data_IF_751598909684
#
_entry.id   IF_751598909684
#
_cell.length_a   1.000
_cell.length_b   1.000
_cell.length_c   1.000
_cell.angle_alpha   90.00
_cell.angle_beta   90.00
_cell.angle_gamma   90.00
#
_symmetry.space_group_name_H-M   'P 1'
#
loop_
_entity.id
_entity.type
_entity.pdbx_description
1 polymer ?
#
# COMPACT_ATOMS: atom_id res chain seq x y z
N UNK A 1 -3.83 16.90 21.63
CA UNK A 1 -3.62 15.55 19.82
C UNK A 1 -3.22 14.81 20.74
N UNK A 2 -4.49 13.78 20.77
CA UNK A 2 -4.04 12.54 21.19
C UNK A 2 -3.94 11.14 20.00
N UNK A 3 -3.08 11.00 19.78
CA UNK A 3 -2.66 9.48 19.01
C UNK A 3 -4.12 8.78 18.66
N UNK A 4 -4.26 8.66 17.70
CA UNK A 4 -5.16 7.80 17.38
C UNK A 4 -3.98 6.55 16.59
N UNK A 5 -2.31 7.00 16.66
CA UNK A 5 -1.48 5.93 16.48
C UNK A 5 -0.89 5.20 17.81
N UNK A 6 -1.69 5.37 19.03
CA UNK A 6 -2.19 4.98 20.36
C UNK A 6 -3.42 3.99 19.99
N UNK A 7 -4.37 4.11 19.30
CA UNK A 7 -5.49 2.89 18.91
C UNK A 7 -5.15 2.41 18.29
N UNK A 8 -4.17 2.46 16.96
CA UNK A 8 -3.36 1.20 16.27
C UNK A 8 -2.62 0.66 16.84
N UNK A 9 -1.54 0.84 17.52
CA UNK A 9 -0.61 0.45 17.95
C UNK A 9 -1.12 -0.92 19.15
N UNK A 10 -1.92 -0.30 19.90
CA UNK A 10 -2.92 -0.59 21.14
C UNK A 10 -3.77 -2.33 20.56
N UNK A 11 -3.50 -2.74 19.33
CA UNK A 11 -4.27 -3.45 19.14
C UNK A 11 -2.67 -4.96 18.19
N UNK A 12 -2.21 -4.65 18.10
CA UNK A 12 -0.94 -5.82 18.31
C UNK A 12 -1.06 -6.74 18.60
N UNK A 13 -1.69 -7.80 18.66
CA UNK A 13 -2.36 -9.18 19.63
C UNK A 13 -1.13 -10.30 19.34
N UNK A 14 -0.29 -10.60 19.72
CA UNK A 14 0.44 -12.13 19.42
C UNK A 14 -0.21 -13.14 20.00
N UNK A 15 -0.43 -14.29 19.47
CA UNK A 15 -0.78 -15.38 19.99
C UNK A 15 0.23 -16.53 20.08
N UNK A 16 0.98 -16.82 21.05
CA UNK A 16 1.94 -18.02 21.05
C UNK A 16 1.67 -19.19 21.21
N UNK A 17 1.95 -20.48 20.79
CA UNK A 17 1.67 -21.73 19.98
C UNK A 17 0.92 -22.63 21.30
N UNK A 18 0.85 -22.13 22.49
CA UNK A 18 0.20 -22.56 23.84
C UNK A 18 -0.93 -21.25 24.21
N UNK A 19 -1.55 -20.61 23.13
CA UNK A 19 -2.82 -19.48 23.29
C UNK A 19 -2.13 -18.52 24.38
N UNK A 20 -1.34 -18.38 24.71
CA UNK A 20 -1.25 -17.05 25.41
C UNK A 20 -0.43 -15.74 24.64
N UNK A 21 -1.78 -14.79 24.74
CA UNK A 21 -2.30 -13.56 24.10
C UNK A 21 -1.40 -12.35 24.49
N UNK A 22 0.11 -11.84 23.76
CA UNK A 22 0.94 -10.66 24.18
C UNK A 22 0.97 -9.18 23.58
N UNK A 23 0.39 -8.23 23.84
CA UNK A 23 -0.26 -7.20 23.73
C UNK A 23 0.97 -6.12 23.92
N UNK A 24 1.37 -5.45 22.25
CA UNK A 24 2.79 -4.80 22.62
C UNK A 24 2.90 -4.52 20.95
N UNK A 25 3.92 -3.77 20.76
CA UNK A 25 4.62 -3.27 19.17
C UNK A 25 5.27 -4.32 18.67
N UNK A 26 4.74 -4.90 17.77
CA UNK A 26 5.05 -6.34 17.45
C UNK A 26 5.34 -5.92 16.15
N UNK A 27 4.53 -4.73 15.42
CA UNK A 27 4.35 -4.24 13.90
C UNK A 27 5.58 -3.63 13.40
N UNK A 28 6.06 -2.88 12.36
CA UNK A 28 6.47 -1.61 11.51
C UNK A 28 5.96 -0.51 11.83
N UNK A 29 5.00 -0.48 12.27
CA UNK A 29 4.52 0.93 12.59
C UNK A 29 4.54 1.40 13.96
N UNK A 30 4.27 0.34 15.22
CA UNK A 30 4.80 1.12 16.41
C UNK A 30 6.02 1.31 16.45
N UNK A 31 7.05 0.49 16.03
CA UNK A 31 8.60 0.15 16.45
C UNK A 31 8.67 1.74 15.78
N UNK A 32 8.67 1.78 14.72
CA UNK A 32 9.17 3.00 13.58
C UNK A 32 8.62 4.52 14.33
N UNK A 33 7.27 4.22 15.13
CA UNK A 33 6.97 5.85 16.29
C UNK A 33 7.38 5.73 17.38
N UNK A 34 7.72 4.45 17.85
CA UNK A 34 8.75 4.83 18.75
C UNK A 34 10.39 5.12 18.60
N UNK A 35 10.65 4.49 17.63
CA UNK A 35 12.07 4.83 17.11
C UNK A 35 12.26 5.90 16.84
N UNK A 36 10.79 7.15 16.17
CA UNK A 36 11.59 8.45 15.58
C UNK A 36 11.07 9.01 16.82
N UNK A 37 10.39 8.82 17.98
CA UNK A 37 10.72 9.67 19.18
C UNK A 37 11.38 9.78 19.77
N UNK A 38 12.27 8.66 19.43
CA UNK A 38 13.68 8.86 20.37
C UNK A 38 14.87 8.99 19.79
N UNK A 39 14.54 9.78 18.24
CA UNK A 39 15.78 9.27 17.59
C UNK A 39 14.87 10.68 16.44
N UNK A 40 14.33 12.02 16.86
CA UNK A 40 13.84 12.79 16.10
C UNK A 40 14.74 13.15 14.71
N UNK A 41 16.04 13.28 14.84
CA UNK A 41 17.05 13.77 13.33
C UNK A 41 16.64 12.66 12.63
N UNK A 42 16.24 11.45 13.06
CA UNK A 42 16.04 10.25 11.50
C UNK A 42 15.00 10.98 10.98
N UNK A 43 13.89 11.23 11.65
CA UNK A 43 12.66 11.91 10.85
C UNK A 43 12.86 13.45 9.80
N UNK A 44 12.64 13.62 8.67
CA UNK A 44 12.78 14.43 7.92
C UNK A 44 11.16 14.85 8.08
N UNK A 45 11.10 16.32 8.72
CA UNK A 45 9.68 17.03 8.96
C UNK A 45 9.02 16.20 9.31
N UNK A 46 8.93 14.96 10.08
CA UNK A 46 7.66 14.08 10.68
C UNK A 46 7.93 12.90 9.89
N UNK A 47 8.09 13.16 8.21
CA UNK A 47 7.90 11.54 7.73
C UNK A 47 8.67 10.48 8.70
N UNK A 48 8.01 9.49 7.82
CA UNK A 48 8.42 7.69 8.85
C UNK A 48 8.65 7.07 7.69
N UNK A 49 7.80 6.66 6.83
CA UNK A 49 7.35 5.78 5.72
C UNK A 49 6.46 5.68 4.81
N UNK A 50 6.79 5.13 3.35
CA UNK A 50 6.01 4.57 2.69
C UNK A 50 5.31 3.42 2.49
N UNK A 51 3.59 3.41 2.85
CA UNK A 51 3.46 2.12 2.80
C UNK A 51 2.98 1.32 1.38
N UNK A 52 3.75 0.42 0.48
CA UNK A 52 3.17 0.02 -0.38
C UNK A 52 2.38 -0.62 0.26
N UNK A 53 1.20 -0.77 -0.98
CA UNK A 53 -0.16 -1.51 -0.74
C UNK A 53 -0.89 -2.28 -2.13
N UNK A 54 -1.01 -3.66 -1.84
CA UNK A 54 -1.59 -4.24 -2.73
C UNK A 54 -3.11 -4.04 -2.46
N UNK A 55 -3.95 -4.74 -3.59
CA UNK A 55 -5.42 -5.00 -3.32
C UNK A 55 -5.97 -6.44 -2.95
N UNK A 56 -5.67 -7.16 -3.51
CA UNK A 56 -6.02 -8.56 -3.40
C UNK A 56 -6.18 -9.63 -2.43
N UNK A 57 -5.96 -9.03 -1.53
CA UNK A 57 -5.83 -9.79 -0.25
C UNK A 57 -6.35 -8.76 1.11
N UNK A 58 -6.69 -7.52 0.15
CA UNK A 58 -7.25 -6.49 1.11
C UNK A 58 -6.13 -5.26 1.77
N UNK A 59 -6.63 -4.52 2.35
CA UNK A 59 -5.68 -3.44 3.11
C UNK A 59 -5.69 -3.28 4.50
N UNK A 60 -4.18 -3.46 4.49
CA UNK A 60 -3.70 -3.20 6.17
C UNK A 60 -4.19 -4.15 7.34
N UNK A 61 -4.25 -5.40 6.52
CA UNK A 61 -5.19 -6.67 7.32
C UNK A 61 -6.02 -6.73 7.24
N UNK A 62 -6.90 -6.10 6.45
CA UNK A 62 -8.54 -5.93 6.30
C UNK A 62 -9.31 -6.45 5.18
N UNK A 63 -9.84 -7.19 5.24
CA UNK A 63 -10.48 -8.02 3.81
C UNK A 63 -11.43 -7.12 3.23
N UNK A 64 -10.70 -5.64 2.85
CA UNK A 64 -11.81 -4.85 2.29
C UNK A 64 -11.90 -5.25 0.24
N UNK A 65 -11.22 -6.28 -0.19
CA UNK A 65 -11.48 -6.30 -1.63
C UNK A 65 -13.05 -6.56 -2.00
N UNK A 66 -13.41 -6.35 -2.84
CA UNK A 66 -14.62 -6.69 -3.55
C UNK A 66 -15.01 -8.62 -3.90
N UNK A 67 -13.79 -9.35 -3.92
CA UNK A 67 -13.36 -10.97 -3.77
C UNK A 67 -13.95 -11.43 -2.42
N UNK A 68 -14.01 -10.19 -1.12
CA UNK A 68 -14.40 -11.29 -0.27
C UNK A 68 -16.04 -11.12 0.07
N UNK A 69 -16.58 -9.75 -0.82
CA UNK A 69 -18.02 -9.40 -0.91
C UNK A 69 -19.22 -10.00 -1.12
N UNK A 70 -20.06 -11.25 -0.77
CA UNK A 70 -20.69 -12.23 -1.22
C UNK A 70 -22.02 -11.26 -2.20
N UNK A 71 -21.83 -9.83 -2.51
CA UNK A 71 -22.99 -9.22 -2.99
C UNK A 71 -22.79 -8.95 -3.97
N UNK A 72 -20.97 -9.01 -4.25
CA UNK A 72 -20.07 -8.54 -5.39
C UNK A 72 -20.39 -9.24 -6.57
N UNK A 73 -20.47 -8.73 -8.25
CA UNK A 73 -20.24 -9.63 -8.99
C UNK A 73 -18.95 -9.99 -9.45
N UNK A 74 -17.58 -9.64 -8.69
CA UNK A 74 -16.30 -10.29 -8.55
C UNK A 74 -16.29 -11.06 -7.34
N UNK A 75 -17.35 -11.08 -6.57
CA UNK A 75 -17.23 -12.14 -5.46
C UNK A 75 -16.42 -13.71 -5.67
N UNK A 76 -15.61 -13.93 -5.34
CA UNK A 76 -14.45 -15.49 -5.26
C UNK A 76 -15.43 -16.74 -4.38
N UNK A 77 -15.99 -17.79 -5.03
CA UNK A 77 -16.40 -18.15 -3.12
C UNK A 77 -15.32 -18.98 -3.06
N UNK A 78 -14.03 -19.39 -3.59
CA UNK A 78 -12.98 -19.90 -3.09
C UNK A 78 -12.96 -19.07 -1.76
N UNK A 79 -12.68 -17.42 -1.81
CA UNK A 79 -12.47 -16.71 -0.46
C UNK A 79 -13.44 -17.28 0.04
N UNK A 80 -13.30 -16.82 1.65
CA UNK A 80 -13.82 -16.75 2.76
C UNK A 80 -14.38 -15.24 3.02
N UNK A 81 -15.43 -15.60 2.99
CA UNK A 81 -16.35 -13.76 3.17
C UNK A 81 -16.15 -13.15 3.87
N UNK A 82 -16.52 -11.93 3.57
CA UNK A 82 -16.20 -11.16 4.92
C UNK A 82 -17.76 -10.03 4.87
N UNK A 83 -18.33 -10.49 6.35
CA UNK A 83 -19.65 -10.10 6.49
C UNK A 83 -19.96 -8.98 6.93
N UNK A 84 -18.75 -8.22 7.26
CA UNK A 84 -18.91 -6.88 7.56
C UNK A 84 -17.75 -5.74 6.91
N UNK A 85 -17.80 -6.10 5.57
CA UNK A 85 -16.97 -5.52 4.67
C UNK A 85 -16.93 -4.21 4.54
N UNK A 86 -18.02 -3.54 4.33
CA UNK A 86 -18.31 -1.85 4.57
C UNK A 86 -17.74 -1.51 5.97
N UNK A 87 -18.58 -2.30 7.24
CA UNK A 87 -17.56 -2.10 8.65
C UNK A 87 -15.91 -1.72 8.26
N UNK A 88 -15.20 -2.63 7.90
CA UNK A 88 -14.01 -3.02 7.15
C UNK A 88 -13.50 -1.65 6.76
N UNK A 89 -13.98 -1.45 5.52
CA UNK A 89 -13.86 -0.41 4.71
C UNK A 89 -13.52 0.78 5.46
N UNK A 90 -14.76 1.31 6.15
CA UNK A 90 -14.62 2.29 6.85
C UNK A 90 -13.87 2.49 7.91
N UNK A 91 -13.25 1.61 8.42
CA UNK A 91 -12.46 1.78 9.69
C UNK A 91 -10.76 1.83 8.80
N UNK A 92 -10.68 1.29 7.94
CA UNK A 92 -9.63 1.25 7.06
C UNK A 92 -9.37 2.78 6.69
N UNK A 93 -10.32 3.56 6.48
CA UNK A 93 -10.35 5.07 5.65
C UNK A 93 -9.99 5.50 6.51
N UNK A 94 -10.67 5.59 8.55
CA UNK A 94 -9.59 6.17 9.79
C UNK A 94 -8.66 5.94 9.91
N UNK A 95 -8.05 4.59 9.66
CA UNK A 95 -6.47 4.27 9.59
C UNK A 95 -6.13 4.89 8.72
N UNK A 96 -6.29 4.55 7.91
CA UNK A 96 -5.35 5.62 6.40
C UNK A 96 -5.32 6.80 6.97
N UNK A 97 -6.26 7.57 6.86
CA UNK A 97 -6.00 8.77 7.36
C UNK A 97 -5.16 9.17 8.59
N UNK A 98 -5.52 8.67 10.13
CA UNK A 98 -4.52 8.66 11.03
C UNK A 98 -3.30 8.68 10.69
N UNK A 99 -2.80 7.18 10.12
CA UNK A 99 -1.23 7.26 9.65
C UNK A 99 -0.48 8.26 8.48
N UNK A 100 -1.25 8.63 7.57
CA UNK A 100 -1.02 10.04 7.37
C UNK A 100 -1.14 11.05 8.19
N UNK A 101 -1.64 11.64 9.20
CA UNK A 101 -1.49 12.58 10.09
C UNK A 101 -0.31 12.66 11.26
N UNK A 102 0.02 11.46 11.40
CA UNK A 102 1.14 10.52 11.62
C UNK A 102 2.80 10.39 10.89
N UNK A 103 2.52 10.86 9.76
CA UNK A 103 3.61 11.25 9.18
C UNK A 103 3.94 9.85 7.76
N UNK A 104 3.00 9.09 7.52
CA UNK A 104 3.09 7.95 7.04
C UNK A 104 2.78 8.23 5.34
N UNK A 105 2.94 7.97 4.55
CA UNK A 105 2.38 8.12 3.13
C UNK A 105 2.12 6.57 2.66
N UNK A 106 1.10 6.65 1.25
CA UNK A 106 0.81 5.49 0.60
C UNK A 106 1.59 5.65 -0.59
N UNK A 107 1.73 4.15 -1.29
CA UNK A 107 2.32 4.05 -2.40
C UNK A 107 0.85 2.79 -3.00
N UNK A 108 1.03 2.69 -4.39
CA UNK A 108 0.37 1.75 -4.91
C UNK A 108 1.58 0.62 -5.04
N UNK A 109 1.43 -1.23 -5.01
CA UNK A 109 2.06 -2.02 -5.23
C UNK A 109 1.51 -2.81 -6.29
N UNK A 110 0.64 -2.53 -7.31
CA UNK A 110 -0.25 -3.16 -8.33
C UNK A 110 -1.48 -3.62 -7.00
N UNK A 111 -2.46 -4.09 -7.84
CA UNK A 111 -3.92 -5.15 -7.41
C UNK A 111 -2.89 -6.50 -7.10
N UNK A 112 -2.62 -7.15 -7.60
CA UNK A 112 -2.19 -8.33 -7.80
C UNK A 112 -0.54 -8.97 -7.62
N UNK A 113 -0.19 -7.84 -7.06
CA UNK A 113 1.33 -8.01 -7.16
C UNK A 113 2.02 -8.73 -8.31
N UNK A 114 1.64 -7.24 -9.11
CA UNK A 114 1.98 -8.23 -10.51
C UNK A 114 2.91 -7.80 -11.60
N UNK A 115 4.00 -8.30 -12.00
CA UNK A 115 5.18 -8.24 -12.33
C UNK A 115 4.79 -7.41 -13.83
N UNK A 116 4.80 -5.63 -13.85
CA UNK A 116 4.59 -4.74 -14.69
C UNK A 116 5.76 -4.84 -15.85
N UNK A 117 6.91 -5.19 -15.62
CA UNK A 117 7.84 -5.02 -16.71
C UNK A 117 7.77 -6.32 -17.70
N UNK A 118 6.91 -7.22 -17.43
CA UNK A 118 6.49 -8.55 -17.76
C UNK A 118 5.58 -8.73 -18.50
N UNK A 119 4.26 -8.18 -17.89
CA UNK A 119 2.37 -8.28 -18.63
C UNK A 119 2.64 -7.49 -19.49
N UNK A 120 1.78 -7.48 -20.44
CA UNK A 120 1.23 -6.78 -21.01
C UNK A 120 0.78 -5.35 -20.60
N UNK A 121 0.20 -4.27 -21.74
CA UNK A 121 -0.44 -3.03 -21.28
C UNK A 121 -1.51 -3.46 -21.23
N UNK A 122 -2.84 -4.61 -21.55
CA UNK A 122 -4.24 -4.91 -20.76
C UNK A 122 -4.07 -5.28 -19.69
N UNK A 123 -3.43 -6.34 -19.66
CA UNK A 123 -3.38 -6.92 -18.25
C UNK A 123 -2.51 -5.81 -17.37
N UNK A 124 -1.71 -5.04 -17.19
CA UNK A 124 -1.53 -3.61 -16.31
C UNK A 124 -2.57 -2.92 -15.66
N UNK A 125 -3.21 -2.53 -17.50
CA UNK A 125 -4.65 -1.74 -17.00
C UNK A 125 -5.55 -2.19 -16.30
N UNK A 126 -5.52 -3.77 -16.31
CA UNK A 126 -7.01 -4.61 -15.75
C UNK A 126 -6.27 -4.45 -13.87
N UNK A 127 -4.82 -4.78 -13.82
CA UNK A 127 -4.53 -4.75 -12.55
C UNK A 127 -4.69 -4.02 -11.82
N UNK A 128 -3.97 -2.25 -12.45
CA UNK A 128 -4.27 -1.06 -11.59
C UNK A 128 -5.65 -0.33 -11.64
N UNK A 129 -6.69 -1.15 -13.05
CA UNK A 129 -7.71 -0.15 -12.78
C UNK A 129 -8.84 -1.28 -11.27
N UNK A 130 -8.20 -2.22 -10.83
CA UNK A 130 -9.20 -3.06 -9.69
C UNK A 130 -8.30 -2.31 -8.41
N UNK A 131 -6.56 -2.19 -8.90
CA UNK A 131 -6.04 -0.80 -7.44
C UNK A 131 -6.81 0.48 -7.48
N UNK A 132 -7.25 1.24 -8.60
CA UNK A 132 -7.62 2.34 -8.28
C UNK A 132 -9.48 2.27 -8.14
N UNK A 133 -9.84 1.05 -8.21
CA UNK A 133 -11.25 0.88 -7.23
C UNK A 133 -11.58 0.32 -6.19
N UNK A 134 -10.35 -0.48 -5.75
CA UNK A 134 -10.79 -1.47 -4.42
C UNK A 134 -9.63 -0.62 -3.15
N UNK A 135 -9.04 -0.09 -3.06
CA UNK A 135 -8.03 0.58 -2.87
C UNK A 135 -7.78 2.13 -2.48
N UNK A 136 -7.48 2.72 -3.90
CA UNK A 136 -7.21 4.20 -3.91
C UNK A 136 -8.11 4.75 -2.87
N UNK A 137 -9.53 4.45 -2.90
CA UNK A 137 -10.86 5.15 -2.56
C UNK A 137 -10.73 4.71 -0.54
N UNK A 138 -10.04 4.32 -0.10
CA UNK A 138 -9.61 3.82 1.21
C UNK A 138 -8.37 4.78 1.50
N UNK A 139 -7.67 5.41 0.77
CA UNK A 139 -6.77 6.10 1.18
C UNK A 139 -6.98 7.93 1.36
N UNK A 140 -6.54 8.65 2.12
CA UNK A 140 -6.67 9.81 2.26
C UNK A 140 -6.55 10.86 1.16
N UNK A 141 -5.86 10.46 0.27
CA UNK A 141 -5.33 11.69 -0.64
C UNK A 141 -5.12 10.49 -1.97
N UNK A 142 -5.67 11.32 -2.91
CA UNK A 142 -5.04 10.88 -4.58
C UNK A 142 -3.62 10.35 -4.23
N UNK A 143 -3.12 8.62 -4.68
CA UNK A 143 -1.80 8.33 -4.39
C UNK A 143 -1.20 8.66 -6.23
N UNK A 144 0.25 8.49 -6.07
CA UNK A 144 0.99 9.32 -7.00
C UNK A 144 2.32 9.14 -6.87
N UNK A 145 2.26 7.80 -6.11
CA UNK A 145 3.32 6.76 -5.73
C UNK A 145 3.43 5.43 -6.37
N UNK A 146 4.13 4.59 -7.17
CA UNK A 146 4.22 3.39 -7.76
C UNK A 146 5.26 2.91 -7.22
N UNK A 147 5.09 1.83 -6.78
CA UNK A 147 6.50 0.97 -6.17
C UNK A 147 6.03 -0.34 -6.98
N UNK A 148 7.23 -0.85 -8.28
CA UNK A 148 6.84 -1.83 -8.72
C UNK A 148 7.23 -3.20 -8.13
N UNK A 149 6.34 -4.30 -7.93
CA UNK A 149 6.37 -5.57 -7.51
C UNK A 149 7.48 -6.05 -8.43
N UNK A 150 8.42 -6.58 -7.55
CA UNK A 150 9.92 -7.48 -7.90
C UNK A 150 10.76 -6.78 -8.48
N UNK A 151 10.68 -5.63 -8.30
CA UNK A 151 11.72 -4.55 -8.96
C UNK A 151 11.91 -4.49 -10.41
N UNK A 152 10.36 -4.57 -10.73
CA UNK A 152 10.39 -4.72 -12.46
C UNK A 152 9.61 -4.13 -13.07
N UNK A 153 10.13 -2.82 -13.38
CA UNK A 153 9.93 -1.70 -14.24
C UNK A 153 9.06 -1.72 -15.09
N UNK A 154 8.32 -0.36 -16.06
CA UNK A 154 7.70 -0.32 -17.06
C UNK A 154 8.97 0.13 -18.01
N UNK A 155 9.84 0.25 -17.73
CA UNK A 155 11.43 0.33 -18.47
C UNK A 155 12.40 -0.11 -18.92
N UNK A 156 12.40 -1.15 -17.95
CA UNK A 156 13.46 -2.30 -18.16
C UNK A 156 14.49 -1.24 -18.12
N UNK A 157 14.29 -0.58 -16.74
CA UNK A 157 15.90 0.23 -16.49
C UNK A 157 16.41 1.13 -17.26
N UNK A 158 15.41 1.13 -18.44
CA UNK A 158 15.82 2.72 -19.17
C UNK A 158 15.24 3.97 -18.73
N UNK A 159 15.16 5.17 -18.98
CA UNK A 159 14.58 6.61 -18.83
C UNK A 159 13.33 6.34 -19.38
N UNK A 160 12.38 6.79 -18.92
CA UNK A 160 10.94 6.88 -19.20
C UNK A 160 10.75 7.62 -20.49
N UNK A 161 10.17 7.33 -21.00
CA UNK A 161 9.47 8.28 -22.64
C UNK A 161 7.82 8.35 -22.77
N UNK A 162 7.61 9.04 -23.39
CA UNK A 162 6.24 9.84 -24.10
C UNK A 162 5.95 8.24 -24.93
N UNK A 163 6.95 7.31 -25.49
CA UNK A 163 6.75 6.14 -26.28
C UNK A 163 6.72 4.81 -25.24
N UNK A 164 6.33 5.11 -23.96
CA UNK A 164 6.21 3.56 -23.41
C UNK A 164 5.01 3.89 -23.26
N UNK A 165 3.60 3.41 -23.91
CA UNK A 165 2.40 3.21 -23.27
C UNK A 165 1.97 2.70 -21.96
N UNK A 166 2.87 2.17 -21.26
CA UNK A 166 2.36 1.71 -19.57
C UNK A 166 2.81 2.71 -18.84
N UNK A 167 3.90 3.83 -19.16
CA UNK A 167 4.22 4.79 -18.37
C UNK A 167 3.41 5.95 -18.81
N UNK A 168 3.09 6.10 -20.05
CA UNK A 168 1.88 7.73 -20.25
C UNK A 168 0.76 6.65 -19.57
N UNK A 169 -0.13 5.19 -19.55
CA UNK A 169 -1.11 5.30 -18.78
C UNK A 169 -1.11 5.24 -17.72
N UNK A 170 0.01 5.15 -16.53
CA UNK A 170 0.57 5.09 -15.65
C UNK A 170 0.36 6.48 -14.81
N UNK A 171 0.87 7.94 -15.83
CA UNK A 171 0.92 9.03 -15.66
C UNK A 171 -0.75 9.40 -15.88
N UNK A 172 -1.49 8.80 -17.14
CA UNK A 172 -2.84 9.31 -17.12
C UNK A 172 -3.69 9.11 -15.84
N UNK A 173 -3.67 8.44 -14.76
CA UNK A 173 -4.28 7.90 -13.52
C UNK A 173 -3.79 8.25 -12.66
N UNK A 174 -2.48 9.91 -12.78
CA UNK A 174 -1.95 10.67 -11.78
C UNK A 174 -0.22 10.22 -11.14
N UNK A 175 -0.07 8.87 -11.53
CA UNK A 175 1.58 8.69 -10.90
C UNK A 175 2.35 9.17 -11.55
N UNK A 176 3.21 10.28 -10.15
CA UNK A 176 4.32 10.59 -10.62
C UNK A 176 6.07 9.61 -10.32
N UNK A 177 5.83 9.47 -9.22
CA UNK A 177 7.01 8.91 -8.77
C UNK A 177 7.19 7.72 -8.57
N UNK A 178 8.05 6.68 -9.88
CA UNK A 178 7.87 5.19 -10.04
C UNK A 178 9.38 4.65 -9.36
N UNK A 179 9.39 3.95 -8.64
CA UNK A 179 10.58 3.50 -7.26
C UNK A 179 10.22 2.06 -7.72
N UNK A 180 11.38 1.09 -7.92
CA UNK A 180 11.92 0.19 -7.89
C UNK A 180 12.19 -0.78 -6.40
N UNK A 181 12.21 -1.63 -6.59
CA UNK A 181 12.70 -2.25 -5.33
C UNK A 181 13.82 -3.53 -6.04
N UNK A 182 14.75 -3.03 -5.63
CA UNK A 182 15.86 -3.51 -5.81
C UNK A 182 17.26 -3.13 -5.01
N UNK A 183 17.73 -3.99 -4.80
CA UNK A 183 19.81 -3.35 -4.18
C UNK A 183 20.59 -2.61 -4.76
N UNK A 184 20.64 -2.38 -5.90
CA UNK A 184 21.34 -1.64 -6.74
C UNK A 184 21.45 -0.26 -6.30
N UNK A 185 22.75 0.01 -6.65
CA UNK A 185 23.44 2.16 -6.20
C UNK A 185 22.45 2.84 -7.29
N UNK A 186 21.74 3.61 -6.94
CA UNK A 186 20.96 4.52 -7.75
C UNK A 186 22.35 5.67 -8.08
N UNK A 187 21.53 6.16 -9.70
CA UNK A 187 22.43 7.19 -10.00
C UNK A 187 21.31 8.25 -10.38
N UNK A 188 21.68 9.36 -10.42
CA UNK A 188 20.84 10.82 -10.98
C UNK A 188 21.71 11.39 -11.86
N UNK A 189 21.28 11.02 -13.33
CA UNK A 189 21.95 12.05 -14.37
C UNK A 189 21.10 13.65 -14.38
N UNK A 190 21.84 14.71 -14.15
CA UNK A 190 21.49 15.59 -14.36
C UNK A 190 21.98 16.65 -15.38
N UNK A 191 20.82 16.26 -16.76
CA UNK A 191 20.96 17.29 -17.96
C UNK A 191 21.31 18.78 -17.79
#
# INVERSE_FOLDING_TARGET
THCISSAASDVYKRQDQDGTVWIGEYDLVPILDRFVEEHPDFSYRGAKAILALTGYNGVLGYRTDETYDPASPNYDPDMKPNPNIEEDRAYVKKLTQALKEDGYEFASHSWGHRDYGKIDLEHMKADIERWEKNVAPLLPDPCDIMIYPFGSDVGDWRPYTEENEKYRYLQSLGFRYFCNVDSRPYWVETG
#
